data_IF_970575252732
#
_entry.id   IF_970575252732
#
_cell.length_a   1.000
_cell.length_b   1.000
_cell.length_c   1.000
_cell.angle_alpha   90.00
_cell.angle_beta   90.00
_cell.angle_gamma   90.00
#
_symmetry.space_group_name_H-M   'P 1'
#
loop_
_entity.id
_entity.type
_entity.pdbx_description
1 polymer ?
#
# COMPACT_ATOMS: atom_id res chain seq x y z
N UNK A 1 -38.79 35.45 14.44
CA UNK A 1 -37.54 36.09 14.16
C UNK A 1 -36.62 35.96 14.83
N UNK A 2 -35.21 34.87 14.59
CA UNK A 2 -34.27 35.38 15.14
C UNK A 2 -33.37 33.98 14.40
N UNK A 3 -33.51 34.03 12.84
CA UNK A 3 -31.94 33.75 12.37
C UNK A 3 -30.68 34.22 12.74
N UNK A 4 -29.88 33.89 13.25
CA UNK A 4 -28.81 34.21 12.82
C UNK A 4 -27.43 33.15 13.42
N UNK A 5 -26.52 32.84 12.25
CA UNK A 5 -25.38 31.56 12.33
C UNK A 5 -24.15 31.92 12.59
N UNK A 6 -23.17 31.01 13.17
CA UNK A 6 -21.85 31.48 13.29
C UNK A 6 -21.70 31.01 14.69
N UNK A 7 -21.45 29.68 15.00
CA UNK A 7 -20.32 28.87 16.09
C UNK A 7 -19.24 29.09 14.88
N UNK A 8 -18.26 29.98 15.34
CA UNK A 8 -16.69 30.20 14.66
C UNK A 8 -16.37 29.13 15.95
N UNK A 9 -15.81 27.59 15.48
CA UNK A 9 -15.00 27.32 15.95
C UNK A 9 -13.45 27.77 16.93
N UNK A 10 -13.33 27.70 17.58
CA UNK A 10 -11.99 27.81 17.93
C UNK A 10 -11.04 27.53 17.72
N UNK A 11 -10.05 28.40 17.48
CA UNK A 11 -8.58 28.90 16.46
C UNK A 11 -8.11 26.37 16.48
N UNK A 12 -7.84 26.69 17.55
CA UNK A 12 -6.95 25.20 17.67
C UNK A 12 -8.45 24.08 16.52
N UNK A 13 -9.43 24.23 17.37
CA UNK A 13 -10.45 23.19 16.58
C UNK A 13 -10.56 23.31 14.97
N UNK A 14 -10.77 24.53 14.50
CA UNK A 14 -10.78 25.34 12.98
C UNK A 14 -9.57 24.61 12.20
N UNK A 15 -8.35 24.77 12.99
CA UNK A 15 -6.82 24.40 12.90
C UNK A 15 -6.63 22.66 12.57
N UNK A 16 -7.34 22.18 13.04
CA UNK A 16 -7.09 20.55 13.32
C UNK A 16 -8.17 20.29 12.10
N UNK A 17 -10.09 21.24 12.30
CA UNK A 17 -10.21 20.18 11.16
C UNK A 17 -10.05 20.87 9.59
N UNK A 18 -9.21 21.73 9.46
CA UNK A 18 -8.65 22.11 8.27
C UNK A 18 -7.37 20.86 7.47
N UNK A 19 -6.58 20.49 8.61
CA UNK A 19 -5.45 19.93 8.40
C UNK A 19 -6.03 18.29 8.38
N UNK A 20 -7.39 17.89 8.81
CA UNK A 20 -8.24 16.65 8.33
C UNK A 20 -9.02 16.80 7.05
N UNK A 21 -9.45 18.15 6.18
CA UNK A 21 -9.64 18.32 5.21
C UNK A 21 -8.56 17.66 4.42
N UNK A 22 -7.31 18.57 4.25
CA UNK A 22 -5.45 18.71 3.42
C UNK A 22 -5.48 17.07 3.59
N UNK A 23 -5.61 16.65 4.19
CA UNK A 23 -5.45 15.30 4.51
C UNK A 23 -6.00 14.06 3.38
N UNK A 24 -7.33 14.07 4.09
CA UNK A 24 -8.55 13.91 2.96
C UNK A 24 -8.50 13.87 1.35
N UNK A 25 -8.24 15.21 1.38
CA UNK A 25 -7.37 15.54 -0.07
C UNK A 25 -6.49 14.93 -0.88
N UNK A 26 -5.22 15.23 -0.08
CA UNK A 26 -3.95 14.37 -0.20
C UNK A 26 -4.24 12.77 -0.90
N UNK A 27 -5.22 12.24 0.16
CA UNK A 27 -5.58 10.57 0.08
C UNK A 27 -6.40 10.21 -1.43
N UNK A 28 -7.11 11.49 -1.49
CA UNK A 28 -7.77 11.38 -2.67
C UNK A 28 -7.06 11.44 -3.76
N UNK A 29 -6.16 12.86 -3.88
CA UNK A 29 -5.68 12.87 -5.32
C UNK A 29 -4.01 11.38 -5.09
N UNK A 30 -3.40 11.52 -3.79
CA UNK A 30 -3.52 9.82 -4.17
C UNK A 30 -3.83 8.65 -4.83
N UNK A 31 -4.60 8.45 -4.43
CA UNK A 31 -6.03 7.15 -5.22
C UNK A 31 -6.10 7.90 -6.27
N UNK A 32 -6.21 8.95 -6.87
CA UNK A 32 -6.74 9.25 -8.25
C UNK A 32 -5.27 9.25 -9.37
N UNK A 33 -4.27 9.11 -8.25
CA UNK A 33 -3.08 9.56 -9.89
C UNK A 33 -3.07 8.19 -10.39
N UNK A 34 -2.52 8.03 -11.27
CA UNK A 34 -1.89 6.96 -12.15
C UNK A 34 -1.48 5.64 -11.06
N UNK A 35 -0.65 5.74 -10.18
CA UNK A 35 -0.02 4.63 -9.40
C UNK A 35 -1.46 4.08 -8.33
N UNK A 36 -2.21 4.95 -7.99
CA UNK A 36 -3.53 5.24 -6.89
C UNK A 36 -4.61 4.07 -7.83
N UNK A 37 -4.98 4.56 -9.37
CA UNK A 37 -5.68 3.81 -9.83
C UNK A 37 -5.66 2.38 -10.33
N UNK A 38 -4.12 2.42 -10.80
CA UNK A 38 -3.57 0.89 -10.72
C UNK A 38 -3.52 0.10 -9.49
N UNK A 39 -3.38 0.77 -8.61
CA UNK A 39 -3.49 -0.05 -7.13
C UNK A 39 -4.54 -0.54 -6.76
N UNK A 40 -5.67 0.81 -6.95
CA UNK A 40 -7.12 0.12 -6.68
C UNK A 40 -7.65 -1.02 -8.01
N UNK A 41 -6.91 -0.88 -8.97
CA UNK A 41 -7.75 -2.06 -10.15
C UNK A 41 -6.89 -3.24 -9.71
N UNK A 42 -5.74 -3.44 -8.68
CA UNK A 42 -5.20 -4.88 -8.73
C UNK A 42 -6.07 -4.93 -7.02
N UNK A 43 -6.77 -4.38 -6.68
CA UNK A 43 -7.58 -4.87 -5.21
C UNK A 43 -8.06 -6.31 -5.47
N UNK A 44 -9.49 -6.04 -6.20
CA UNK A 44 -9.84 -7.51 -6.21
C UNK A 44 -9.12 -8.80 -5.97
N UNK A 45 -8.00 -8.60 -6.39
CA UNK A 45 -7.02 -9.88 -6.79
C UNK A 45 -6.35 -9.45 -5.58
N UNK A 46 -5.98 -8.53 -5.13
CA UNK A 46 -4.21 -8.26 -4.19
C UNK A 46 -5.24 -9.25 -2.48
N UNK A 47 -6.83 -8.36 -2.32
CA UNK A 47 -7.72 -8.76 -1.30
C UNK A 47 -7.77 -9.95 -0.92
N UNK A 48 -7.61 -11.29 -2.32
CA UNK A 48 -7.25 -12.81 -1.49
C UNK A 48 -5.76 -13.18 -0.65
N UNK A 49 -4.90 -12.23 -0.77
CA UNK A 49 -3.49 -12.31 -0.30
C UNK A 49 -3.64 -11.11 0.73
N UNK A 50 -4.93 -10.53 1.18
CA UNK A 50 -4.64 -9.54 2.37
C UNK A 50 -4.49 -8.06 2.21
N UNK A 51 -3.86 -8.22 0.70
CA UNK A 51 -3.50 -6.41 0.67
C UNK A 51 -4.75 -5.38 0.50
N UNK A 52 -4.19 -4.10 0.88
CA UNK A 52 -5.02 -3.41 0.90
C UNK A 52 -4.59 -2.13 -0.14
N UNK A 53 -5.61 -1.44 -0.83
CA UNK A 53 -5.30 -0.23 -1.83
C UNK A 53 -3.74 0.25 -1.36
N UNK A 54 -3.30 0.93 -0.20
CA UNK A 54 -2.20 1.24 0.09
C UNK A 54 -0.79 0.50 0.21
N UNK A 55 -0.95 -1.05 0.41
CA UNK A 55 -0.27 -1.97 -0.02
C UNK A 55 0.31 -1.69 -1.62
N UNK A 56 -1.10 -2.10 -2.51
CA UNK A 56 -0.54 -2.00 -3.69
C UNK A 56 -0.05 -0.88 -4.55
N UNK A 57 -0.62 0.20 -4.21
CA UNK A 57 0.18 1.41 -4.54
C UNK A 57 1.78 1.46 -3.91
N UNK A 58 2.05 0.90 -3.18
CA UNK A 58 3.71 0.62 -2.13
C UNK A 58 4.46 -0.44 -3.29
N UNK A 59 3.76 -1.34 -3.49
CA UNK A 59 4.27 -2.86 -4.98
C UNK A 59 4.46 -2.37 -5.99
N UNK A 60 3.60 -0.90 -6.43
CA UNK A 60 3.82 -0.77 -8.11
C UNK A 60 5.35 -0.16 -7.83
N UNK A 61 5.18 1.15 -6.50
CA UNK A 61 6.93 1.75 -6.11
C UNK A 61 7.73 0.80 -6.75
N UNK A 62 7.53 0.27 -5.31
CA UNK A 62 8.82 -1.15 -5.58
C UNK A 62 9.26 -1.69 -6.17
N UNK A 63 8.72 -1.67 -7.45
CA UNK A 63 9.02 -2.32 -9.10
C UNK A 63 10.10 -1.55 -9.48
N UNK A 64 10.33 -0.14 -9.12
CA UNK A 64 10.92 0.35 -9.51
C UNK A 64 12.48 0.15 -8.39
N UNK A 65 12.18 0.38 -7.19
CA UNK A 65 13.13 0.47 -6.08
C UNK A 65 12.63 -0.04 -4.89
N UNK A 66 12.62 -1.56 -4.14
CA UNK A 66 12.68 -2.41 -3.13
C UNK A 66 12.05 -1.53 -1.69
N UNK A 67 13.62 -0.20 -1.96
CA UNK A 67 13.35 0.61 -0.46
C UNK A 67 12.22 1.75 -0.70
N UNK A 68 11.33 2.15 -1.94
CA UNK A 68 10.45 2.87 -2.25
C UNK A 68 9.20 2.24 -1.33
N UNK A 69 9.22 1.20 -1.50
CA UNK A 69 7.85 0.36 -0.68
C UNK A 69 7.52 0.84 0.64
N UNK A 70 8.35 0.96 1.54
CA UNK A 70 8.63 1.76 2.98
C UNK A 70 8.07 2.89 2.77
N UNK A 71 8.90 4.18 2.20
CA UNK A 71 8.38 4.98 1.67
C UNK A 71 7.48 5.50 1.42
N UNK A 72 6.53 4.93 0.97
CA UNK A 72 5.00 5.25 0.12
C UNK A 72 4.54 4.29 1.49
N UNK A 73 4.36 3.57 1.91
CA UNK A 73 3.60 3.26 3.07
C UNK A 73 3.29 4.36 4.25
N UNK A 74 4.94 4.42 4.75
CA UNK A 74 4.97 5.51 5.40
C UNK A 74 3.92 7.34 5.16
N UNK A 75 4.47 7.53 3.89
CA UNK A 75 3.56 8.41 3.25
C UNK A 75 2.08 8.39 3.29
N UNK A 76 1.55 7.38 2.72
CA UNK A 76 0.29 6.84 2.63
C UNK A 76 -0.52 6.97 4.00
N UNK A 77 -0.14 5.65 4.82
CA UNK A 77 -0.67 6.03 6.19
C UNK A 77 0.16 7.29 6.80
N UNK A 78 0.55 8.08 6.49
CA UNK A 78 0.62 9.43 7.54
C UNK A 78 -0.45 10.14 7.06
N UNK A 79 -0.67 9.98 5.54
CA UNK A 79 -1.92 11.11 5.43
C UNK A 79 -3.22 10.75 5.92
N UNK A 80 -3.33 9.84 6.48
CA UNK A 80 -4.63 9.04 7.68
C UNK A 80 -4.97 9.25 8.61
N UNK A 81 -3.61 9.20 9.16
CA UNK A 81 -3.41 9.66 10.87
C UNK A 81 -3.51 10.47 10.94
N UNK A 82 -4.55 11.56 11.56
CA UNK A 82 -4.70 13.05 11.81
C UNK A 82 -4.26 12.83 13.73
N UNK A 83 -3.05 12.29 13.85
CA UNK A 83 -2.52 12.20 15.31
C UNK A 83 -1.55 13.48 15.44
N UNK A 84 -1.99 14.82 15.75
CA UNK A 84 -1.04 16.02 15.86
C UNK A 84 -0.16 15.80 16.86
N UNK A 85 -0.11 14.80 17.64
CA UNK A 85 0.86 15.02 19.17
C UNK A 85 2.07 14.02 18.57
N UNK A 86 1.85 13.18 18.13
CA UNK A 86 2.89 12.42 18.05
C UNK A 86 3.46 11.86 16.46
N UNK A 87 4.88 12.13 16.04
CA UNK A 87 5.47 11.55 15.07
C UNK A 87 5.48 9.96 15.25
N UNK A 88 4.48 9.53 15.16
CA UNK A 88 4.29 7.75 15.44
C UNK A 88 5.23 7.21 14.38
N UNK A 89 5.67 6.32 14.39
CA UNK A 89 6.89 5.77 13.19
C UNK A 89 5.61 4.36 12.79
N UNK A 90 6.25 4.60 11.51
CA UNK A 90 5.58 3.28 10.48
C UNK A 90 5.09 1.97 11.34
N UNK A 91 5.84 1.69 12.51
CA UNK A 91 5.57 0.73 13.28
C UNK A 91 4.58 0.84 13.78
N UNK A 92 4.51 2.45 14.49
CA UNK A 92 3.35 2.23 15.82
C UNK A 92 2.22 2.39 15.00
N UNK A 93 1.84 2.85 13.69
CA UNK A 93 0.78 3.38 12.94
C UNK A 93 0.40 1.62 11.67
N UNK A 94 1.19 1.02 11.54
CA UNK A 94 0.88 0.03 11.48
C UNK A 94 -0.04 -1.04 12.64
N UNK A 95 0.90 -1.47 13.69
CA UNK A 95 0.64 -1.65 15.21
C UNK A 95 -1.14 -1.67 15.15
N UNK A 96 -1.59 -0.14 14.77
CA UNK A 96 -2.71 0.10 15.43
C UNK A 96 -3.63 -0.16 14.06
N UNK A 97 -3.17 -0.29 13.06
CA UNK A 97 -4.14 -0.40 11.64
C UNK A 97 -5.25 -1.82 11.83
N UNK A 98 -5.92 -2.30 12.39
CA UNK A 98 -6.69 -3.68 12.65
C UNK A 98 -6.87 -4.49 11.05
N UNK A 99 -6.61 -3.85 9.86
CA UNK A 99 -6.02 -4.58 8.60
C UNK A 99 -5.08 -4.97 8.55
N UNK A 100 -3.69 -4.76 9.36
CA UNK A 100 -2.76 -4.88 9.63
C UNK A 100 -2.05 -5.87 10.51
N UNK A 101 -2.42 -7.06 10.26
CA UNK A 101 -1.98 -8.44 11.15
C UNK A 101 -1.00 -8.69 10.90
N UNK A 102 -0.47 -10.04 11.35
CA UNK A 102 1.04 -10.46 11.54
C UNK A 102 0.92 -11.22 9.94
N UNK A 103 -0.32 -12.06 10.05
CA UNK A 103 -0.31 -12.71 8.66
C UNK A 103 -0.19 -11.90 7.61
N UNK A 104 -0.28 -10.60 7.08
CA UNK A 104 -0.71 -9.89 6.06
C UNK A 104 0.75 -9.34 5.77
N UNK A 105 1.28 -8.97 7.08
CA UNK A 105 2.95 -8.49 7.02
C UNK A 105 3.87 -9.75 6.72
N UNK A 106 3.54 -10.96 6.87
CA UNK A 106 4.29 -12.40 6.84
C UNK A 106 3.93 -12.26 5.03
N UNK A 107 2.91 -12.54 4.32
CA UNK A 107 2.44 -12.51 3.04
C UNK A 107 2.73 -11.11 2.59
N UNK A 108 2.97 -10.12 2.48
CA UNK A 108 3.89 -8.79 1.73
C UNK A 108 4.92 -9.28 1.83
N UNK A 109 5.46 -9.35 3.14
CA UNK A 109 7.10 -9.43 3.15
C UNK A 109 7.83 -10.92 1.96
N UNK A 110 6.87 -11.95 1.95
CA UNK A 110 7.08 -12.79 1.13
C UNK A 110 6.87 -12.36 -0.32
N UNK A 111 5.65 -11.97 -0.42
CA UNK A 111 5.26 -11.45 -1.93
C UNK A 111 6.82 -10.66 -2.46
N UNK A 112 6.88 -9.66 -1.32
CA UNK A 112 8.29 -8.31 -1.59
C UNK A 112 9.53 -9.28 -2.08
N UNK A 113 9.48 -10.33 -1.26
CA UNK A 113 10.70 -11.15 -1.84
C UNK A 113 10.62 -11.74 -2.70
N UNK A 114 9.80 -12.39 -3.41
CA UNK A 114 9.72 -12.89 -4.68
C UNK A 114 9.50 -12.42 -5.44
N UNK A 115 8.89 -11.17 -6.02
CA UNK A 115 7.66 -10.75 -7.01
C UNK A 115 8.85 -10.05 -7.39
N UNK A 116 8.20 -9.59 -8.93
CA UNK A 116 9.02 -9.29 -10.25
C UNK A 116 10.38 -8.53 -9.44
N UNK A 117 11.60 -8.78 -10.75
CA UNK A 117 12.99 -8.67 -10.33
C UNK A 117 12.95 -7.44 -10.59
N UNK A 118 13.91 -6.54 -10.31
CA UNK A 118 13.98 -5.08 -10.24
C UNK A 118 14.44 -5.22 -11.97
N UNK A 119 13.92 -3.45 -12.57
CA UNK A 119 13.68 -3.12 -14.23
C UNK A 119 15.14 -3.66 -14.37
N UNK A 120 16.16 -3.08 -14.45
CA UNK A 120 17.59 -3.41 -14.49
C UNK A 120 17.61 -5.43 -14.56
N UNK A 121 17.33 -6.09 -13.88
CA UNK A 121 17.31 -7.49 -13.92
C UNK A 121 16.73 -7.79 -15.15
N UNK A 122 15.41 -7.15 -15.54
CA UNK A 122 14.46 -7.37 -16.31
C UNK A 122 15.50 -7.20 -17.49
N UNK A 123 15.90 -5.75 -18.08
CA UNK A 123 16.88 -5.24 -18.84
C UNK A 123 17.50 -6.14 -19.20
N UNK A 124 18.40 -6.63 -18.57
CA UNK A 124 19.65 -7.79 -18.44
C UNK A 124 18.98 -9.24 -19.16
N UNK A 125 17.96 -9.45 -18.48
CA UNK A 125 17.19 -10.92 -18.87
C UNK A 125 17.24 -10.57 -20.67
N UNK A 126 16.94 -9.58 -20.83
CA UNK A 126 15.98 -9.03 -22.14
C UNK A 126 17.36 -9.02 -23.48
N UNK A 127 18.41 -8.63 -22.79
CA UNK A 127 19.60 -8.27 -23.78
C UNK A 127 20.32 -9.28 -23.92
N UNK A 128 20.24 -10.59 -22.84
CA UNK A 128 21.18 -11.46 -23.05
C UNK A 128 20.22 -12.75 -23.35
N UNK A 129 19.11 -12.77 -23.34
CA UNK A 129 18.08 -13.82 -24.04
C UNK A 129 17.70 -13.16 -25.55
N UNK A 130 17.87 -12.39 -26.12
CA UNK A 130 17.68 -11.57 -27.40
C UNK A 130 16.24 -11.68 -27.30
N UNK A 131 15.16 -11.55 -26.67
CA UNK A 131 14.03 -11.62 -26.41
C UNK A 131 13.17 -11.38 -25.38
N UNK A 132 12.45 -9.81 -25.73
CA UNK A 132 11.68 -9.31 -24.47
C UNK A 132 10.65 -10.16 -24.36
N UNK A 133 10.31 -11.40 -24.92
CA UNK A 133 8.92 -12.15 -24.50
C UNK A 133 9.55 -13.23 -23.61
N UNK A 134 11.30 -13.63 -23.24
CA UNK A 134 11.33 -14.24 -22.38
C UNK A 134 12.00 -13.47 -20.72
N UNK A 135 11.73 -12.03 -21.01
CA UNK A 135 11.88 -11.51 -20.23
C UNK A 135 10.66 -11.06 -19.38
N UNK A 136 9.92 -10.86 -20.26
CA UNK A 136 8.39 -10.70 -19.66
C UNK A 136 7.55 -11.92 -18.74
N UNK A 137 8.06 -12.53 -19.82
CA UNK A 137 7.69 -14.66 -19.18
C UNK A 137 8.46 -14.80 -17.92
N UNK A 138 9.67 -14.32 -17.68
CA UNK A 138 10.49 -14.59 -16.32
C UNK A 138 9.42 -13.59 -15.56
N UNK A 139 9.43 -11.98 -15.20
CA UNK A 139 8.48 -11.51 -14.68
C UNK A 139 7.27 -11.69 -13.97
N UNK A 140 6.20 -12.07 -15.19
CA UNK A 140 4.94 -12.74 -14.86
C UNK A 140 4.97 -14.02 -14.10
N UNK A 141 6.05 -14.97 -14.58
CA UNK A 141 5.79 -16.16 -13.76
C UNK A 141 6.37 -15.46 -11.95
N UNK A 142 7.81 -14.98 -11.63
CA UNK A 142 7.77 -14.68 -10.71
C UNK A 142 6.46 -14.25 -9.66
N UNK A 143 6.19 -13.09 -10.31
CA UNK A 143 5.01 -12.64 -9.55
C UNK A 143 3.75 -13.23 -9.26
N UNK A 144 3.58 -13.94 -10.83
CA UNK A 144 2.39 -14.80 -10.02
C UNK A 144 2.51 -16.15 -8.86
N UNK A 145 3.96 -16.86 -8.95
CA UNK A 145 4.64 -17.56 -8.09
C UNK A 145 4.47 -16.68 -6.38
N UNK A 146 4.98 -15.53 -6.50
CA UNK A 146 5.04 -14.75 -5.45
C UNK A 146 3.17 -14.12 -4.96
N UNK A 147 2.33 -14.05 -5.82
CA UNK A 147 1.38 -14.02 -5.43
C UNK A 147 0.23 -15.26 -4.56
N UNK A 148 0.61 -15.94 -5.74
CA UNK A 148 0.36 -18.01 -5.23
C UNK A 148 0.66 -18.07 -3.52
N UNK A 149 2.35 -17.69 -3.29
CA UNK A 149 2.56 -17.49 -1.97
C UNK A 149 2.02 -16.88 -1.23
N UNK A 150 1.69 -15.43 -1.54
CA UNK A 150 1.22 -14.96 -0.46
C UNK A 150 -0.47 -14.95 -0.34
N UNK A 151 -1.06 -15.40 -1.09
CA UNK A 151 -2.59 -15.47 -1.18
C UNK A 151 -2.34 -17.21 0.25
N UNK A 152 -1.62 -18.19 -0.37
CA UNK A 152 -1.27 -19.42 0.20
C UNK A 152 -0.96 -18.75 1.59
N UNK A 153 -0.08 -17.68 2.05
CA UNK A 153 0.24 -17.38 3.35
C UNK A 153 -0.92 -17.26 4.08
N UNK A 154 -1.48 -15.73 3.31
CA UNK A 154 -2.29 -15.36 3.82
C UNK A 154 -4.20 -16.37 4.35
N UNK A 155 -4.37 -16.88 3.12
CA UNK A 155 -5.49 -18.24 3.53
C UNK A 155 -5.33 -18.96 4.37
N UNK A 156 -3.65 -20.00 4.32
CA UNK A 156 -3.36 -21.07 5.49
C UNK A 156 -3.59 -19.88 6.57
N UNK A 157 -3.03 -18.87 7.29
CA UNK A 157 -3.05 -17.57 8.85
C UNK A 157 -4.75 -18.04 8.95
N UNK A 158 -5.36 -17.60 7.60
CA UNK A 158 -6.84 -17.45 8.30
C UNK A 158 -7.41 -18.81 8.77
N UNK A 159 -7.11 -19.53 7.72
CA UNK A 159 -7.37 -20.82 8.50
C UNK A 159 -7.45 -21.56 9.85
N UNK A 160 -6.08 -21.31 10.29
CA UNK A 160 -5.53 -21.61 11.42
C UNK A 160 -6.14 -20.59 12.48
N UNK A 161 -7.14 -19.97 12.64
CA UNK A 161 -7.55 -18.74 13.22
C UNK A 161 -6.43 -17.64 13.83
N UNK A 162 -5.52 -17.03 12.82
CA UNK A 162 -4.59 -16.22 13.38
C UNK A 162 -4.55 -14.93 12.49
N UNK A 163 -5.51 -14.84 11.67
CA UNK A 163 -6.27 -13.73 10.93
C UNK A 163 -7.41 -13.53 11.32
N UNK A 164 -7.92 -12.42 11.37
CA UNK A 164 -9.79 -12.08 11.79
C UNK A 164 -10.27 -11.93 10.12
#
# INVERSE_FOLDING_TARGET
>A
EKERPGQVAEPPELAARLQVIDNMEAQAALRNSLAGRMGIALEPLSRFAGFDWRTNIALVGGFAAKEVIVSTLGTSYSLGSVDVEHTASLQDRLARDKHWNPIVALAALAFIMFYAPCFVTVVCIARESGSWKWAIFSMVFNTFLAYSLAVAIYQTGRALGLAP
#
